data_IF_088947699465
#
_entry.id   IF_088947699465
#
_cell.length_a   1.000
_cell.length_b   1.000
_cell.length_c   1.000
_cell.angle_alpha   90.00
_cell.angle_beta   90.00
_cell.angle_gamma   90.00
#
_symmetry.space_group_name_H-M   'P 1'
#
loop_
_entity.id
_entity.type
_entity.pdbx_description
1 polymer ?
#
# COMPACT_ATOMS: atom_id res chain seq x y z
N UNK A 1 0.12 -3.08 -12.98
CA UNK A 1 1.30 -2.68 -11.86
C UNK A 1 2.00 -2.36 -12.25
N UNK A 2 3.11 -1.70 -11.86
CA UNK A 2 4.42 -1.26 -12.17
C UNK A 2 5.44 -0.90 -10.75
N UNK A 3 6.33 -2.21 -11.12
CA UNK A 3 7.51 -2.75 -10.24
C UNK A 3 8.60 -1.39 -10.21
N UNK A 4 9.29 -1.38 -8.89
CA UNK A 4 10.36 -1.25 -8.79
C UNK A 4 11.40 -1.86 -7.91
N UNK A 5 12.56 -2.34 -8.44
CA UNK A 5 13.11 -2.94 -7.46
C UNK A 5 14.40 -2.22 -7.29
N UNK A 6 14.86 -1.77 -6.10
CA UNK A 6 16.14 -1.21 -5.91
C UNK A 6 16.75 -2.31 -5.01
N UNK A 7 18.26 -2.88 -6.18
CA UNK A 7 19.38 -3.54 -5.37
C UNK A 7 19.88 -2.51 -4.55
N UNK A 8 20.24 -2.52 -3.87
CA UNK A 8 21.74 -1.84 -3.56
C UNK A 8 22.70 -3.18 -2.84
N UNK A 9 23.63 -2.94 -4.12
CA UNK A 9 24.87 -3.84 -4.06
C UNK A 9 25.96 -3.21 -2.61
N UNK A 10 25.64 -2.72 -1.85
CA UNK A 10 26.14 -2.10 -0.88
C UNK A 10 26.78 -3.47 -0.08
N UNK A 11 27.89 -3.50 0.34
CA UNK A 11 28.26 -4.90 1.36
C UNK A 11 28.15 -4.60 3.07
N UNK A 12 27.64 -3.61 3.54
CA UNK A 12 26.60 -3.12 4.55
C UNK A 12 25.37 -3.73 4.89
N UNK A 13 25.58 -4.73 5.87
CA UNK A 13 24.36 -5.55 6.61
C UNK A 13 23.05 -4.96 6.37
N UNK A 14 23.15 -6.06 5.21
CA UNK A 14 21.09 -6.59 5.27
C UNK A 14 19.77 -5.15 6.17
N UNK A 15 20.08 -4.08 4.94
CA UNK A 15 18.54 -3.83 4.91
C UNK A 15 17.93 -5.01 3.98
N UNK A 16 17.45 -5.94 4.26
CA UNK A 16 16.91 -6.97 3.20
C UNK A 16 16.13 -6.38 2.16
N UNK A 17 16.56 -6.39 1.23
CA UNK A 17 16.39 -5.11 -0.31
C UNK A 17 14.88 -4.36 -0.11
N UNK A 18 14.90 -3.09 -0.01
CA UNK A 18 13.50 -2.22 0.13
C UNK A 18 12.67 -2.51 -1.07
N UNK A 19 11.76 -3.39 -1.61
CA UNK A 19 11.19 -3.34 -2.16
C UNK A 19 9.93 -2.48 -2.38
N UNK A 20 9.91 -1.71 -3.80
CA UNK A 20 8.22 -1.00 -3.75
C UNK A 20 7.58 -1.26 -5.04
N UNK A 21 6.11 -1.11 -5.54
CA UNK A 21 5.61 -0.61 -6.04
C UNK A 21 4.55 0.63 -6.18
N UNK A 22 3.84 0.39 -7.81
CA UNK A 22 2.54 1.03 -7.65
C UNK A 22 1.30 0.67 -7.90
N UNK A 23 0.18 0.18 -7.30
CA UNK A 23 -0.82 -0.79 -7.86
C UNK A 23 -2.32 0.21 -8.00
N UNK A 24 -2.87 0.66 -9.08
CA UNK A 24 -4.17 0.99 -9.16
C UNK A 24 -4.93 -0.72 -9.00
N UNK A 25 -5.81 -0.59 -7.99
CA UNK A 25 -6.46 -1.69 -8.39
C UNK A 25 -7.64 -2.29 -8.56
N UNK A 26 -8.16 -0.76 -9.10
CA UNK A 26 -9.55 -0.76 -9.28
C UNK A 26 -10.80 -0.67 -8.82
N UNK A 27 -10.41 -1.83 -7.40
CA UNK A 27 -11.64 -1.39 -6.68
C UNK A 27 -11.33 -3.13 -5.27
N UNK A 28 -11.24 -2.85 -4.11
CA UNK A 28 -11.04 -3.37 -3.20
C UNK A 28 -12.67 -4.19 -2.47
N UNK A 29 -13.76 -3.85 -3.01
CA UNK A 29 -15.16 -4.09 -2.82
C UNK A 29 -15.50 -5.45 -3.21
N UNK A 30 -14.90 -6.26 -3.82
CA UNK A 30 -15.35 -7.43 -4.23
C UNK A 30 -14.95 -8.23 -2.97
N UNK A 31 -15.36 -9.36 -2.70
CA UNK A 31 -15.45 -10.51 -1.98
C UNK A 31 -13.80 -11.20 -2.61
N UNK A 32 -12.88 -11.40 -1.69
CA UNK A 32 -11.56 -11.56 -1.73
C UNK A 32 -10.65 -10.95 -3.00
N UNK A 33 -10.63 -9.73 -3.08
CA UNK A 33 -10.00 -9.30 -3.52
C UNK A 33 -8.37 -8.40 -2.65
N UNK A 34 -8.63 -8.72 -1.15
CA UNK A 34 -7.92 -8.21 -0.46
C UNK A 34 -7.10 -9.62 -0.48
N UNK A 35 -7.36 -10.12 -0.43
CA UNK A 35 -6.37 -11.73 -0.42
C UNK A 35 -5.63 -11.91 -1.93
N UNK A 36 -6.54 -11.53 -3.00
CA UNK A 36 -5.49 -11.51 -4.11
C UNK A 36 -4.49 -10.85 -4.20
N UNK A 37 -5.12 -9.15 -3.65
CA UNK A 37 -3.69 -8.02 -3.15
C UNK A 37 -2.62 -8.56 -2.79
N UNK A 38 -3.17 -9.17 -0.96
CA UNK A 38 -2.19 -9.92 -0.89
C UNK A 38 -1.02 -10.77 -1.14
N UNK A 39 -1.85 -11.99 -1.95
CA UNK A 39 -0.82 -12.88 -2.78
C UNK A 39 -0.43 -12.62 -3.78
N UNK A 40 -0.56 -11.75 -4.17
CA UNK A 40 0.51 -10.58 -5.53
C UNK A 40 1.36 -10.04 -5.19
N UNK A 41 1.16 -9.34 -4.05
CA UNK A 41 2.33 -8.82 -3.19
C UNK A 41 3.24 -9.42 -2.82
N UNK A 42 2.89 -10.58 -1.90
CA UNK A 42 3.57 -11.63 -1.48
C UNK A 42 4.61 -12.08 -2.77
N UNK A 43 4.31 -12.74 -3.97
CA UNK A 43 4.72 -13.17 -4.77
C UNK A 43 5.70 -12.27 -5.33
N UNK A 44 5.19 -11.02 -5.62
CA UNK A 44 7.10 -9.92 -6.27
C UNK A 44 7.66 -9.68 -4.44
N UNK A 45 7.46 -9.74 -3.47
CA UNK A 45 8.17 -9.84 -2.03
C UNK A 45 8.29 -8.38 -1.58
N UNK A 46 7.21 -7.45 -2.46
CA UNK A 46 7.47 -6.17 -1.87
C UNK A 46 7.32 -5.89 -0.94
N UNK A 47 7.89 -4.90 0.08
CA UNK A 47 7.76 -4.48 1.28
C UNK A 47 6.86 -2.97 1.36
N UNK A 48 6.94 -2.29 0.50
CA UNK A 48 6.24 -0.55 0.48
C UNK A 48 5.21 -0.79 -0.98
N UNK A 49 3.68 -0.91 -0.96
CA UNK A 49 3.14 -0.80 -2.28
C UNK A 49 2.29 0.45 -2.68
N UNK A 50 1.97 1.66 -3.21
CA UNK A 50 1.50 2.42 -3.51
C UNK A 50 -0.08 2.12 -4.32
N UNK A 51 -1.39 2.16 -3.27
CA UNK A 51 -2.33 1.89 -3.48
C UNK A 51 -3.28 2.62 -4.20
N UNK A 52 -3.47 2.53 -5.39
CA UNK A 52 -4.79 3.61 -5.85
C UNK A 52 -6.40 3.07 -6.07
N UNK A 53 -7.01 3.76 -5.93
CA UNK A 53 -8.58 2.99 -6.44
C UNK A 53 -8.86 1.97 -5.10
N UNK A 54 -8.50 2.64 -4.07
CA UNK A 54 -8.50 1.55 -2.89
C UNK A 54 -10.29 1.70 -2.72
N UNK A 55 -11.20 3.02 -2.75
CA UNK A 55 -12.56 3.32 -2.60
C UNK A 55 -12.42 2.50 -1.38
N UNK A 56 -12.23 2.86 -0.45
CA UNK A 56 -12.70 2.41 1.61
C UNK A 56 -13.29 3.88 1.64
N UNK A 57 -13.81 3.73 2.52
CA UNK A 57 -14.70 4.87 3.23
C UNK A 57 -14.06 5.09 4.37
N UNK A 58 -13.45 6.31 4.63
CA UNK A 58 -12.86 6.70 5.73
C UNK A 58 -11.58 6.61 5.51
N UNK A 59 -10.62 7.20 6.93
CA UNK A 59 -9.37 7.08 7.27
C UNK A 59 -8.76 5.46 8.18
N UNK A 60 -8.02 4.43 7.85
CA UNK A 60 -8.13 3.79 8.75
C UNK A 60 -6.39 3.04 8.33
N UNK A 61 -6.53 1.45 9.20
CA UNK A 61 -5.19 0.53 8.98
C UNK A 61 -5.92 -0.68 9.12
N UNK A 62 -5.98 -1.43 7.66
CA UNK A 62 -6.35 -3.09 7.49
C UNK A 62 -4.97 -4.01 7.41
N UNK A 63 -4.95 -4.63 8.12
CA UNK A 63 -4.48 -5.87 7.90
C UNK A 63 -4.88 -6.96 7.11
N UNK A 64 -3.78 -6.91 5.86
CA UNK A 64 -3.78 -7.99 4.84
C UNK A 64 -2.30 -9.07 4.90
N UNK A 65 -3.23 -10.15 4.98
CA UNK A 65 -1.43 -11.00 4.58
C UNK A 65 -0.06 -10.87 5.72
N UNK A 66 0.81 -10.22 5.27
CA UNK A 66 1.92 -10.01 5.99
C UNK A 66 2.01 -8.53 5.97
N UNK A 67 0.95 -7.87 5.95
CA UNK A 67 1.32 -6.40 6.34
C UNK A 67 -0.20 -5.53 6.32
N UNK A 68 0.35 -4.41 6.31
CA UNK A 68 -0.68 -3.57 6.23
C UNK A 68 -1.39 -2.53 5.37
N UNK A 69 -2.60 -2.59 4.85
CA UNK A 69 -3.09 -1.49 4.27
C UNK A 69 -3.16 -0.43 5.73
N UNK A 70 -2.26 0.78 4.91
CA UNK A 70 -2.76 1.99 5.58
C UNK A 70 -3.40 3.13 4.48
N UNK A 71 -4.98 3.30 4.59
CA UNK A 71 -6.08 3.70 3.86
C UNK A 71 -6.43 5.08 4.34
N UNK A 72 -6.69 6.12 2.91
CA UNK A 72 -7.78 7.36 3.23
C UNK A 72 -8.91 7.48 2.40
N UNK A 73 -10.14 7.94 2.82
CA UNK A 73 -11.06 8.29 2.50
C UNK A 73 -11.30 8.44 1.00
N UNK A 74 -12.17 7.82 0.49
CA UNK A 74 -12.55 7.45 -0.99
C UNK A 74 -13.56 8.67 -1.36
N UNK A 75 -14.25 9.57 -0.44
CA UNK A 75 -15.67 10.64 -0.31
C UNK A 75 -16.27 9.91 -0.97
N UNK A 76 -17.37 11.00 -0.71
CA UNK A 76 -18.59 10.89 -0.89
C UNK A 76 -19.11 10.06 -2.40
N UNK A 77 -18.59 9.89 -3.52
CA UNK A 77 -18.83 9.87 -4.47
C UNK A 77 -18.21 8.22 -4.86
N UNK A 78 -17.36 7.77 -4.07
CA UNK A 78 -17.43 6.15 -3.98
C UNK A 78 -16.40 5.63 -5.08
N UNK A 79 -15.35 7.21 -5.84
CA UNK A 79 -14.82 6.95 -7.51
C UNK A 79 -13.76 7.79 -6.29
N UNK A 80 -12.55 6.99 -6.58
CA UNK A 80 -11.16 7.29 -5.65
C UNK A 80 -10.87 6.34 -4.44
N UNK A 81 -9.55 7.29 -3.87
CA UNK A 81 -9.08 6.32 -2.38
C UNK A 81 -7.77 5.86 -2.65
N UNK A 82 -6.91 6.81 -2.01
CA UNK A 82 -5.74 5.99 -2.12
C UNK A 82 -5.05 5.42 -0.67
N UNK A 83 -4.02 4.29 -0.63
CA UNK A 83 -3.25 3.94 0.70
C UNK A 83 -2.21 3.25 0.60
N UNK A 84 -0.89 2.73 0.95
CA UNK A 84 0.10 2.50 0.84
C UNK A 84 -0.32 0.83 2.04
N UNK A 85 0.28 -0.65 0.89
CA UNK A 85 0.53 -1.82 1.60
C UNK A 85 2.06 -1.48 2.29
N UNK A 86 2.34 -1.83 3.19
CA UNK A 86 3.27 -1.49 4.30
C UNK A 86 3.58 -2.90 5.09
N UNK A 87 4.46 -3.99 4.58
CA UNK A 87 5.09 -5.09 5.39
C UNK A 87 5.34 -4.72 7.22
N UNK A 88 4.92 -5.49 7.77
CA UNK A 88 5.04 -6.07 9.15
C UNK A 88 6.60 -5.38 9.48
N UNK A 89 7.46 -5.84 8.56
CA UNK A 89 8.74 -5.49 8.96
C UNK A 89 9.19 -3.76 8.95
N UNK A 90 8.63 -3.13 8.69
CA UNK A 90 8.34 -1.57 8.44
C UNK A 90 7.40 -0.85 9.18
N UNK A 91 6.57 -1.49 9.47
CA UNK A 91 5.61 -0.69 10.35
C UNK A 91 5.78 -0.37 11.56
N UNK A 92 6.76 -0.55 12.14
CA UNK A 92 7.82 0.42 13.47
C UNK A 92 8.35 1.38 12.61
N UNK A 93 9.06 1.66 11.29
CA UNK A 93 9.78 2.76 11.03
C UNK A 93 8.40 3.79 10.80
N UNK A 94 7.50 3.55 10.23
CA UNK A 94 6.37 4.32 10.03
C UNK A 94 6.05 5.73 11.03
N UNK A 95 6.67 6.82 10.92
CA UNK A 95 6.18 8.07 11.86
C UNK A 95 4.89 8.68 12.01
N UNK A 96 3.95 8.63 10.58
CA UNK A 96 2.99 9.11 10.56
C UNK A 96 2.21 8.60 9.02
N UNK A 97 1.42 8.88 9.00
CA UNK A 97 0.44 8.66 7.81
C UNK A 97 -0.48 9.75 8.08
N UNK A 98 -0.39 11.08 7.00
CA UNK A 98 -1.89 11.68 6.80
C UNK A 98 -1.99 12.22 5.66
N UNK A 99 -3.29 12.32 5.40
CA UNK A 99 -4.08 12.75 3.94
C UNK A 99 -4.25 14.12 4.17
N UNK A 100 -3.24 14.75 2.76
CA UNK A 100 -3.74 15.70 2.51
C UNK A 100 -4.45 16.12 1.36
N UNK A 101 -5.41 16.72 1.66
CA UNK A 101 -6.66 17.04 0.66
C UNK A 101 -6.33 18.52 0.13
N UNK A 102 -6.10 19.02 -1.11
CA UNK A 102 -5.90 20.09 -1.76
C UNK A 102 -7.61 21.22 -1.72
N UNK A 103 -7.57 21.64 -0.95
CA UNK A 103 -8.96 22.69 -0.95
C UNK A 103 -8.76 23.35 -2.18
N UNK A 104 -9.32 23.13 -3.35
CA UNK A 104 -9.23 23.82 -4.57
C UNK A 104 -10.74 24.51 -3.79
N UNK A 105 -10.58 26.01 -3.72
CA UNK A 105 -11.17 27.20 -3.83
C UNK A 105 -10.94 28.10 -5.19
#
# INVERSE_FOLDING_TARGET
MWIWNYRNNSPRKHLNDLSFGTWNIRSLYRTGSCQTVAEEIKKYRMKIVALQEVRWQGTGTTRIGEGNILYGDCGATHNLGTGFYVHNSLMSAIKEFKLKYHSYL
#
